data_IF_467394534233
#
_entry.id   IF_467394534233
#
_cell.length_a   1.000
_cell.length_b   1.000
_cell.length_c   1.000
_cell.angle_alpha   90.00
_cell.angle_beta   90.00
_cell.angle_gamma   90.00
#
_symmetry.space_group_name_H-M   'P 1'
#
loop_
_entity.id
_entity.type
_entity.pdbx_description
1 polymer ?
#
# COMPACT_ATOMS: atom_id res chain seq x y z
N UNK A 1 10.92 -4.77 43.10
CA UNK A 1 10.18 -5.65 43.54
C UNK A 1 9.70 -6.40 42.22
N UNK A 2 10.40 -7.13 41.51
CA UNK A 2 9.82 -7.72 40.47
C UNK A 2 8.88 -8.57 40.05
N UNK A 3 7.50 -7.49 39.04
CA UNK A 3 6.46 -8.55 39.12
C UNK A 3 6.92 -10.06 38.18
N UNK A 4 6.59 -11.13 38.66
CA UNK A 4 6.79 -12.05 37.63
C UNK A 4 5.35 -12.05 36.82
N UNK A 5 4.88 -11.88 35.44
CA UNK A 5 3.77 -12.11 35.45
C UNK A 5 4.18 -13.60 34.45
N UNK A 6 2.70 -14.21 34.22
CA UNK A 6 2.46 -15.63 34.36
C UNK A 6 2.12 -16.01 33.01
N UNK A 7 2.91 -16.59 31.82
CA UNK A 7 2.92 -16.80 30.63
C UNK A 7 2.13 -18.03 30.46
N UNK A 8 0.87 -17.66 29.60
CA UNK A 8 -0.34 -18.47 29.04
C UNK A 8 0.25 -19.88 29.05
N UNK A 9 0.08 -21.15 29.41
CA UNK A 9 0.50 -22.56 29.09
C UNK A 9 -0.37 -22.57 27.51
N UNK A 10 0.14 -22.79 26.73
CA UNK A 10 -0.21 -23.31 25.38
C UNK A 10 -0.40 -24.79 25.74
N UNK A 11 -1.85 -25.36 25.71
CA UNK A 11 -2.15 -26.81 25.41
C UNK A 11 -1.76 -27.49 24.46
N UNK A 12 -0.78 -27.94 23.74
CA UNK A 12 -0.61 -28.87 23.04
C UNK A 12 -1.27 -29.93 22.69
N UNK A 13 -2.53 -29.52 21.88
CA UNK A 13 -3.66 -31.05 21.66
C UNK A 13 -2.65 -31.66 20.57
N UNK A 14 -2.23 -33.03 21.14
CA UNK A 14 -1.73 -33.73 20.11
C UNK A 14 -2.38 -34.57 19.41
N UNK A 15 -2.94 -34.58 18.33
CA UNK A 15 -4.13 -35.53 17.68
C UNK A 15 -3.16 -36.63 16.97
N UNK A 16 -3.25 -37.66 17.92
CA UNK A 16 -3.13 -38.89 17.28
C UNK A 16 -3.57 -39.16 16.20
N UNK A 17 -3.25 -39.11 15.10
CA UNK A 17 -3.99 -39.67 13.96
C UNK A 17 -3.99 -41.09 13.69
N UNK A 18 -4.67 -42.50 14.32
CA UNK A 18 -4.48 -43.61 13.99
C UNK A 18 -3.99 -44.23 11.98
N UNK A 19 -3.02 -44.94 11.96
CA UNK A 19 -2.41 -45.66 10.48
C UNK A 19 -3.01 -46.90 10.45
N UNK A 20 -3.63 -46.98 9.59
CA UNK A 20 -3.72 -48.23 8.96
C UNK A 20 -3.07 -48.31 7.06
N UNK A 21 -2.64 -49.10 6.39
CA UNK A 21 -1.98 -50.45 6.92
C UNK A 21 -1.56 -50.99 5.87
N UNK A 22 -0.52 -51.90 5.65
CA UNK A 22 -0.10 -52.36 4.15
C UNK A 22 -0.79 -53.16 3.34
N UNK A 23 -0.25 -52.71 2.58
CA UNK A 23 -0.50 -53.80 1.42
C UNK A 23 0.65 -54.07 0.20
N UNK A 24 1.12 -55.24 0.74
CA UNK A 24 2.34 -55.82 -0.28
C UNK A 24 1.63 -55.88 -1.75
N UNK A 25 1.79 -56.38 -2.83
CA UNK A 25 3.44 -56.98 -3.28
C UNK A 25 2.44 -56.67 -5.03
N UNK A 26 4.08 -56.70 -5.29
CA UNK A 26 5.03 -57.10 -6.72
C UNK A 26 4.59 -57.29 -7.56
N UNK A 27 5.04 -56.12 -9.25
CA UNK A 27 5.14 -56.87 -10.37
C UNK A 27 6.67 -56.34 -11.41
N UNK A 28 7.09 -57.34 -11.90
CA UNK A 28 8.44 -56.89 -12.38
C UNK A 28 8.15 -56.10 -13.86
N UNK A 29 9.09 -55.30 -14.29
CA UNK A 29 9.11 -55.01 -15.41
C UNK A 29 10.65 -54.17 -16.14
N UNK A 30 11.68 -54.88 -16.27
CA UNK A 30 12.82 -54.75 -17.03
C UNK A 30 12.39 -54.58 -18.17
N UNK A 31 13.01 -53.30 -18.92
CA UNK A 31 13.87 -53.34 -20.06
C UNK A 31 14.87 -52.40 -20.21
N UNK A 32 16.05 -52.23 -20.19
CA UNK A 32 17.33 -51.26 -20.77
C UNK A 32 16.58 -50.38 -21.97
N UNK A 33 16.89 -49.76 -22.21
CA UNK A 33 17.95 -49.02 -23.55
C UNK A 33 18.71 -47.79 -23.62
N UNK A 34 20.00 -48.23 -23.93
CA UNK A 34 21.01 -47.15 -24.09
C UNK A 34 20.56 -45.82 -25.04
N UNK A 35 20.66 -44.80 -25.02
CA UNK A 35 20.86 -43.55 -25.88
C UNK A 35 21.94 -42.33 -25.37
N UNK A 36 23.00 -42.83 -25.70
CA UNK A 36 23.92 -41.93 -26.42
C UNK A 36 23.66 -40.74 -27.18
N UNK A 37 23.53 -39.23 -26.80
CA UNK A 37 24.63 -38.38 -27.93
C UNK A 37 24.42 -36.97 -27.53
N UNK A 38 25.98 -36.57 -27.00
CA UNK A 38 26.70 -35.77 -28.13
C UNK A 38 26.75 -34.41 -27.90
N UNK A 39 27.47 -33.92 -27.34
CA UNK A 39 27.78 -32.72 -26.78
C UNK A 39 28.26 -31.48 -28.23
N UNK A 40 27.57 -30.77 -28.54
CA UNK A 40 27.26 -29.62 -29.47
C UNK A 40 28.18 -28.52 -28.79
N UNK A 41 29.18 -27.98 -29.56
CA UNK A 41 30.15 -27.56 -29.73
C UNK A 41 29.51 -26.14 -30.49
N UNK A 42 28.80 -24.93 -30.52
CA UNK A 42 28.97 -23.89 -31.61
C UNK A 42 28.93 -22.22 -30.79
N UNK A 43 30.51 -22.54 -30.73
CA UNK A 43 30.90 -20.93 -30.56
C UNK A 43 30.48 -19.84 -32.22
N UNK A 44 29.69 -19.18 -32.36
CA UNK A 44 29.41 -17.63 -33.57
C UNK A 44 28.86 -17.33 -32.90
N UNK A 45 29.14 -15.87 -32.59
CA UNK A 45 29.85 -14.80 -33.96
C UNK A 45 28.19 -14.39 -34.35
N UNK A 46 28.91 -12.41 -33.96
CA UNK A 46 27.97 -11.79 -34.98
C UNK A 46 27.80 -10.60 -34.18
N UNK A 47 29.10 -9.44 -34.46
CA UNK A 47 29.21 -8.33 -35.85
C UNK A 47 28.03 -7.59 -35.27
N UNK A 48 28.22 -6.05 -34.94
CA UNK A 48 28.18 -4.71 -35.40
C UNK A 48 27.09 -4.48 -36.47
N UNK A 49 26.01 -3.97 -36.27
CA UNK A 49 25.54 -3.31 -37.60
C UNK A 49 24.63 -1.51 -36.72
N UNK A 50 25.31 -0.93 -37.26
CA UNK A 50 24.72 0.72 -37.13
C UNK A 50 23.95 0.40 -38.19
N UNK A 51 22.58 1.19 -38.05
CA UNK A 51 22.12 1.99 -38.68
C UNK A 51 21.34 3.58 -38.94
N UNK A 52 21.70 3.74 -39.16
CA UNK A 52 21.56 5.48 -39.24
C UNK A 52 20.37 5.49 -40.33
N UNK A 53 18.65 6.04 -39.86
CA UNK A 53 18.08 6.47 -40.94
C UNK A 53 17.85 7.53 -40.56
N UNK A 54 17.76 8.82 -40.72
CA UNK A 54 17.14 10.21 -41.09
C UNK A 54 15.97 9.82 -41.90
N UNK A 55 14.70 10.75 -41.70
CA UNK A 55 13.69 10.59 -42.58
C UNK A 55 13.03 12.08 -42.02
N UNK A 56 13.34 13.11 -42.71
CA UNK A 56 12.14 14.31 -43.01
C UNK A 56 10.89 14.20 -43.04
N UNK A 57 9.74 15.14 -43.15
CA UNK A 57 8.60 15.41 -43.49
C UNK A 57 8.01 14.57 -43.09
N UNK A 58 6.54 15.03 -42.84
CA UNK A 58 5.65 16.70 -43.50
C UNK A 58 4.49 17.08 -42.41
N UNK A 59 4.15 18.08 -43.06
CA UNK A 59 3.45 18.74 -42.58
C UNK A 59 2.12 18.76 -43.17
N UNK A 60 1.02 18.83 -41.91
CA UNK A 60 -0.15 18.09 -42.49
C UNK A 60 -1.51 19.56 -41.73
N UNK A 61 -1.50 20.36 -42.21
CA UNK A 61 -2.57 21.16 -42.05
C UNK A 61 -4.14 20.66 -42.20
N UNK A 62 -4.76 21.11 -41.42
CA UNK A 62 -5.96 20.49 -41.65
C UNK A 62 -6.96 22.10 -40.43
N UNK A 63 -7.58 22.94 -41.52
CA UNK A 63 -8.85 24.00 -41.22
C UNK A 63 -10.22 23.36 -40.96
N UNK A 64 -11.01 23.59 -40.54
CA UNK A 64 -12.29 24.27 -40.98
C UNK A 64 -13.34 23.49 -40.08
N UNK A 65 -14.24 24.19 -39.65
CA UNK A 65 -15.97 24.37 -39.14
C UNK A 65 -16.28 24.81 -37.41
N UNK A 66 -16.19 25.90 -37.20
CA UNK A 66 -17.36 27.09 -37.60
C UNK A 66 -18.87 26.51 -36.76
N UNK A 67 -19.03 27.44 -36.03
CA UNK A 67 -21.19 27.64 -35.87
C UNK A 67 -21.45 27.22 -34.68
N UNK A 68 -21.82 27.74 -34.07
CA UNK A 68 -23.22 28.45 -33.56
C UNK A 68 -23.45 27.92 -32.08
N UNK A 69 -24.03 28.38 -30.92
CA UNK A 69 -25.39 28.59 -30.29
C UNK A 69 -25.93 27.74 -29.77
N UNK A 70 -26.01 27.78 -28.33
CA UNK A 70 -27.68 28.01 -27.89
C UNK A 70 -27.68 28.34 -26.49
N UNK A 71 -27.92 29.48 -25.63
CA UNK A 71 -28.44 29.21 -24.51
C UNK A 71 -29.22 28.88 -24.53
N UNK A 72 -29.92 27.79 -23.25
CA UNK A 72 -31.22 27.94 -22.08
C UNK A 72 -30.57 28.18 -21.19
N UNK A 73 -31.37 29.24 -20.40
CA UNK A 73 -31.38 29.52 -18.85
C UNK A 73 -32.56 29.18 -18.39
N UNK A 74 -33.28 28.06 -17.92
CA UNK A 74 -34.66 27.89 -16.88
C UNK A 74 -34.18 28.16 -15.48
N UNK A 75 -35.09 29.29 -15.38
CA UNK A 75 -35.66 29.88 -13.87
C UNK A 75 -36.35 29.23 -13.13
N UNK A 76 -36.59 28.42 -11.99
CA UNK A 76 -37.38 28.34 -11.43
C UNK A 76 -37.58 28.67 -9.62
N UNK A 77 -38.41 30.16 -9.81
CA UNK A 77 -38.34 30.44 -8.61
C UNK A 77 -40.08 29.39 -7.65
N UNK A 78 -40.39 29.51 -6.74
CA UNK A 78 -41.29 29.00 -5.44
C UNK A 78 -40.88 28.68 -3.94
N UNK A 79 -40.52 28.91 -2.69
CA UNK A 79 -41.56 29.49 -1.86
C UNK A 79 -42.28 28.48 -1.84
N UNK A 80 -42.61 28.05 -0.31
CA UNK A 80 -42.36 28.56 0.70
C UNK A 80 -42.45 27.63 2.22
N UNK A 81 -41.58 28.46 3.06
CA UNK A 81 -41.71 28.40 4.70
C UNK A 81 -42.87 27.87 5.24
N UNK A 82 -42.54 26.73 6.04
CA UNK A 82 -42.88 26.64 7.25
C UNK A 82 -42.69 25.51 8.76
N UNK A 83 -41.17 25.90 9.28
CA UNK A 83 -42.09 26.70 10.75
C UNK A 83 -42.68 25.71 11.58
N UNK A 84 -41.48 25.30 12.68
CA UNK A 84 -41.41 24.77 13.60
C UNK A 84 -42.08 23.01 14.03
N UNK A 85 -40.74 22.36 14.97
CA UNK A 85 -41.32 21.45 15.63
C UNK A 85 -40.05 21.32 16.99
N UNK A 86 -40.05 21.88 18.17
CA UNK A 86 -38.88 21.63 18.95
C UNK A 86 -38.97 20.17 19.63
N UNK A 87 -37.80 19.81 19.92
CA UNK A 87 -37.40 18.63 20.07
C UNK A 87 -36.06 18.57 21.23
N UNK A 88 -36.27 18.84 22.31
CA UNK A 88 -35.35 17.63 23.16
C UNK A 88 -33.92 17.50 23.06
N UNK A 89 -33.08 18.38 23.27
CA UNK A 89 -32.03 18.17 24.30
C UNK A 89 -31.99 16.63 24.98
N UNK A 90 -30.75 16.26 23.92
CA UNK A 90 -30.02 15.22 24.32
C UNK A 90 -28.23 15.35 24.23
N UNK A 91 -27.85 15.70 25.26
CA UNK A 91 -26.57 16.42 25.27
C UNK A 91 -25.41 14.95 24.76
N UNK A 92 -25.31 14.48 23.92
CA UNK A 92 -24.46 13.85 23.22
C UNK A 92 -22.99 14.39 23.19
N UNK A 93 -22.22 13.98 23.92
CA UNK A 93 -20.81 14.65 24.33
C UNK A 93 -20.36 14.10 22.78
N UNK A 94 -20.00 14.35 21.65
CA UNK A 94 -19.17 13.94 20.83
C UNK A 94 -17.74 14.30 20.96
N UNK A 95 -16.96 13.84 21.75
CA UNK A 95 -15.70 13.56 21.99
C UNK A 95 -14.99 13.37 20.05
N UNK A 96 -15.71 14.11 19.29
CA UNK A 96 -14.70 13.93 18.58
C UNK A 96 -13.89 15.31 18.56
N UNK A 97 -12.44 14.53 18.70
CA UNK A 97 -11.34 14.84 18.68
C UNK A 97 -11.17 15.40 17.80
N UNK A 98 -11.55 17.19 17.50
CA UNK A 98 -11.43 17.91 16.07
C UNK A 98 -9.86 18.34 16.73
N UNK A 99 -8.75 16.85 16.03
CA UNK A 99 -7.72 17.08 15.60
C UNK A 99 -7.57 18.33 14.70
N UNK A 100 -7.97 18.95 14.38
CA UNK A 100 -7.38 20.81 15.11
C UNK A 100 -6.05 21.16 14.09
N UNK A 101 -5.32 19.93 13.53
CA UNK A 101 -4.72 20.84 11.86
C UNK A 101 -5.22 21.02 11.47
N UNK A 102 -6.37 21.91 11.09
CA UNK A 102 -6.76 22.42 9.89
C UNK A 102 -5.55 23.20 9.14
N UNK A 103 -4.99 22.02 7.92
CA UNK A 103 -3.51 22.62 7.66
C UNK A 103 -2.35 21.55 7.28
N UNK A 104 -1.99 21.78 6.18
CA UNK A 104 -1.00 20.36 5.41
C UNK A 104 -1.01 19.15 6.04
N UNK A 105 -1.11 18.25 5.38
CA UNK A 105 -1.69 16.76 5.15
C UNK A 105 -2.96 16.51 6.17
N UNK A 106 -3.56 17.43 6.22
CA UNK A 106 -4.90 16.72 7.52
C UNK A 106 -5.70 15.38 7.13
N UNK A 107 -5.57 14.95 8.16
CA UNK A 107 -7.21 13.55 7.83
C UNK A 107 -8.03 14.20 7.95
N UNK A 108 -8.92 13.40 6.18
CA UNK A 108 -10.48 13.68 6.50
C UNK A 108 -10.66 12.65 6.89
N UNK A 109 -11.90 12.68 7.92
CA UNK A 109 -12.84 11.86 8.70
C UNK A 109 -11.96 10.98 9.99
N UNK A 110 -12.42 9.71 10.14
CA UNK A 110 -12.10 9.02 10.96
C UNK A 110 -11.33 8.10 10.98
N UNK A 111 -10.40 7.97 11.61
CA UNK A 111 -9.15 7.29 11.45
C UNK A 111 -9.49 5.46 12.73
N UNK A 112 -10.78 5.66 12.53
CA UNK A 112 -11.23 4.31 13.14
C UNK A 112 -11.46 3.26 12.01
N UNK A 113 -10.95 1.42 11.95
CA UNK A 113 -11.22 1.19 13.10
C UNK A 113 -9.47 0.18 13.56
N UNK A 114 -8.31 1.12 13.13
CA UNK A 114 -6.63 0.97 12.81
C UNK A 114 -6.15 0.18 13.75
N UNK A 115 -7.28 0.31 15.78
CA UNK A 115 -6.37 -0.59 16.21
C UNK A 115 -7.17 -2.16 16.68
N UNK A 116 -8.30 -1.94 16.05
CA UNK A 116 -9.10 -3.28 16.44
C UNK A 116 -8.49 -4.16 15.22
N UNK A 117 -8.51 -3.71 14.34
CA UNK A 117 -7.92 -4.37 13.52
C UNK A 117 -6.28 -5.61 13.52
N UNK A 118 -5.72 -4.84 14.49
CA UNK A 118 -4.37 -5.57 14.80
C UNK A 118 -4.73 -6.51 15.48
N UNK A 119 -5.73 -6.86 16.12
CA UNK A 119 -5.89 -8.28 17.13
C UNK A 119 -6.65 -9.20 16.03
N UNK A 120 -7.24 -8.69 14.59
CA UNK A 120 -8.11 -9.96 13.44
C UNK A 120 -7.37 -10.30 12.97
N UNK A 121 -7.36 -11.99 13.11
CA UNK A 121 -6.45 -12.90 12.08
C UNK A 121 -6.66 -12.42 10.05
N UNK A 122 -8.21 -11.67 10.05
CA UNK A 122 -8.47 -11.62 8.88
C UNK A 122 -8.14 -10.26 7.77
N UNK A 123 -7.60 -10.17 6.96
CA UNK A 123 -7.40 -9.32 6.27
C UNK A 123 -8.46 -8.36 5.94
N UNK A 124 -7.91 -7.29 5.50
CA UNK A 124 -9.11 -5.98 5.78
C UNK A 124 -8.45 -5.02 5.03
N UNK A 125 -9.71 -4.21 4.19
CA UNK A 125 -8.85 -2.49 3.67
C UNK A 125 -9.84 -1.49 3.72
N UNK A 126 -9.46 -0.43 4.16
CA UNK A 126 -9.60 0.84 4.23
C UNK A 126 -9.50 2.04 3.44
N UNK A 127 -9.95 2.74 2.96
CA UNK A 127 -9.94 4.17 2.35
C UNK A 127 -9.99 5.40 3.31
N UNK A 128 -9.04 6.49 3.30
CA UNK A 128 -9.15 7.53 4.01
C UNK A 128 -8.40 8.44 2.67
N UNK A 129 -8.54 9.48 3.52
CA UNK A 129 -8.40 10.80 2.80
C UNK A 129 -7.21 11.94 3.06
N UNK A 130 -6.47 12.10 3.11
CA UNK A 130 -5.15 13.16 3.12
C UNK A 130 -5.36 13.96 2.46
N UNK A 131 -5.52 15.63 2.72
CA UNK A 131 -5.45 16.99 2.35
C UNK A 131 -4.51 17.70 2.69
N UNK A 132 -4.01 18.23 1.72
CA UNK A 132 -2.62 18.85 1.34
C UNK A 132 -3.19 20.16 1.22
N UNK A 133 -4.46 20.62 0.78
CA UNK A 133 -4.63 22.11 -0.05
C UNK A 133 -4.21 22.31 -0.72
N UNK A 134 -3.84 23.58 -0.99
CA UNK A 134 -3.09 24.60 -2.02
C UNK A 134 -1.91 24.58 -1.67
N UNK A 135 -1.19 23.60 -0.82
CA UNK A 135 0.30 24.36 -0.53
C UNK A 135 1.26 22.67 -0.12
N UNK A 136 1.99 22.42 -1.42
CA UNK A 136 2.67 21.13 -1.89
C UNK A 136 3.78 21.24 -0.79
N UNK A 137 3.97 20.17 -0.32
CA UNK A 137 4.93 19.64 0.44
C UNK A 137 6.25 19.96 -0.19
N UNK A 138 6.98 21.55 0.62
CA UNK A 138 8.45 21.62 0.43
C UNK A 138 9.10 21.69 1.52
N UNK A 139 10.84 21.66 2.13
CA UNK A 139 11.68 21.29 3.24
C UNK A 139 11.71 22.63 4.08
N UNK A 140 10.54 23.63 3.81
CA UNK A 140 9.66 24.48 4.68
C UNK A 140 8.83 23.65 5.66
N UNK A 141 8.42 22.59 4.97
CA UNK A 141 7.38 22.44 5.98
C UNK A 141 7.71 20.68 6.84
N UNK A 142 8.76 20.48 7.06
CA UNK A 142 9.75 19.15 7.47
C UNK A 142 9.44 19.62 9.24
N UNK A 143 9.47 20.96 9.32
CA UNK A 143 9.11 21.14 10.99
C UNK A 143 7.78 21.23 11.73
N UNK A 144 6.37 20.89 10.38
CA UNK A 144 5.20 20.92 10.74
C UNK A 144 4.82 19.31 10.42
N UNK A 145 5.55 18.56 10.01
CA UNK A 145 5.63 17.04 10.62
C UNK A 145 5.89 15.86 11.62
N UNK A 146 5.72 14.97 12.27
CA UNK A 146 6.08 14.36 12.90
C UNK A 146 7.11 13.82 13.17
N UNK A 147 7.95 13.85 14.34
CA UNK A 147 9.08 13.51 14.48
C UNK A 147 9.81 12.00 13.75
N UNK A 148 8.64 11.27 13.12
CA UNK A 148 9.32 9.95 12.39
C UNK A 148 9.48 10.38 11.36
N UNK A 149 8.00 10.80 10.43
CA UNK A 149 8.24 11.69 9.08
C UNK A 149 9.21 12.25 8.71
N UNK A 150 10.10 13.26 9.84
CA UNK A 150 10.83 13.74 9.75
C UNK A 150 12.42 13.29 9.76
N UNK A 151 12.18 12.13 10.22
CA UNK A 151 13.45 10.89 10.69
C UNK A 151 13.48 10.30 9.09
N UNK A 152 12.29 9.70 8.25
CA UNK A 152 12.09 9.28 7.16
C UNK A 152 12.92 10.37 6.27
N UNK A 153 12.26 11.97 6.03
CA UNK A 153 12.59 12.29 5.27
C UNK A 153 14.01 12.99 5.56
N UNK A 154 14.99 12.86 6.59
CA UNK A 154 16.27 13.38 6.30
C UNK A 154 17.44 12.24 6.41
N UNK A 155 17.23 10.54 6.70
CA UNK A 155 17.65 9.81 6.94
C UNK A 155 17.68 8.91 5.61
N UNK A 156 18.86 8.70 4.62
CA UNK A 156 19.01 7.92 3.75
C UNK A 156 18.38 6.35 3.47
N UNK A 157 17.15 6.11 3.14
CA UNK A 157 16.44 4.93 2.68
C UNK A 157 17.61 3.72 2.02
N UNK A 158 17.24 3.18 1.78
CA UNK A 158 18.13 2.22 0.88
C UNK A 158 18.02 2.39 -0.44
N UNK A 159 17.66 3.24 -0.74
CA UNK A 159 17.56 3.93 -2.27
C UNK A 159 16.30 4.27 -2.89
N UNK A 160 15.66 5.31 -3.35
CA UNK A 160 14.42 5.00 -3.93
C UNK A 160 13.88 6.56 -3.71
N UNK A 161 12.90 7.09 -5.04
CA UNK A 161 12.32 7.90 -5.41
C UNK A 161 10.85 8.03 -4.25
N UNK A 162 10.78 7.19 -3.26
CA UNK A 162 10.13 6.94 -2.32
C UNK A 162 9.53 7.30 -1.03
N UNK A 163 10.74 8.27 -0.74
CA UNK A 163 10.97 8.95 0.56
C UNK A 163 9.53 9.83 1.28
N UNK A 164 9.06 10.95 0.32
CA UNK A 164 8.24 11.54 0.56
C UNK A 164 7.17 10.71 0.76
N UNK A 165 6.85 9.73 -0.01
CA UNK A 165 5.92 8.88 0.21
C UNK A 165 5.82 8.25 1.44
N UNK A 166 7.23 7.55 1.50
CA UNK A 166 7.09 6.87 3.00
C UNK A 166 6.96 7.90 4.53
N UNK A 167 7.19 9.15 4.20
CA UNK A 167 6.71 10.10 5.06
C UNK A 167 5.68 10.48 5.74
N UNK A 168 4.70 10.50 4.09
CA UNK A 168 3.80 10.81 4.54
C UNK A 168 2.77 9.63 4.55
N UNK A 169 2.98 8.37 4.78
CA UNK A 169 2.33 6.96 4.91
C UNK A 169 2.88 6.84 6.12
N UNK A 170 3.69 7.61 6.73
CA UNK A 170 3.81 7.44 8.31
C UNK A 170 3.26 8.25 8.58
N UNK A 171 3.32 9.21 8.80
CA UNK A 171 2.45 10.78 9.12
C UNK A 171 0.92 10.54 9.08
N UNK A 172 0.39 9.66 7.96
CA UNK A 172 -1.34 9.04 8.51
C UNK A 172 -1.08 8.46 9.18
N UNK A 173 -0.15 7.44 9.76
CA UNK A 173 -0.61 6.89 10.70
C UNK A 173 -0.07 7.35 12.20
N UNK A 174 0.75 8.20 12.01
CA UNK A 174 0.92 8.94 13.76
C UNK A 174 -0.42 9.56 14.03
N UNK A 175 -0.87 10.47 12.94
CA UNK A 175 -2.01 11.76 12.89
C UNK A 175 -3.43 10.42 13.65
N UNK A 176 -3.36 9.08 12.72
CA UNK A 176 -4.03 8.30 13.00
C UNK A 176 -4.55 7.89 14.28
N UNK A 177 -3.02 7.06 14.96
CA UNK A 177 -3.02 6.30 15.50
C UNK A 177 -1.86 6.20 16.56
N UNK A 178 -1.40 7.49 16.91
CA UNK A 178 -0.01 7.85 17.49
C UNK A 178 1.02 7.02 16.85
N UNK A 179 1.11 6.49 15.79
CA UNK A 179 2.45 5.42 16.04
C UNK A 179 3.08 6.18 16.21
N UNK A 180 4.30 5.71 16.64
CA UNK A 180 5.90 5.51 16.88
C UNK A 180 6.55 4.63 16.05
N UNK A 181 7.86 5.80 15.63
CA UNK A 181 8.86 4.88 14.55
C UNK A 181 9.40 4.47 15.30
N UNK A 182 9.79 2.96 15.10
CA UNK A 182 11.02 2.09 15.25
C UNK A 182 11.99 2.01 14.94
N UNK A 183 12.11 1.69 13.36
CA UNK A 183 12.67 1.30 13.04
C UNK A 183 12.28 2.02 11.15
N UNK A 184 13.27 2.80 10.58
CA UNK A 184 13.13 3.03 8.69
C UNK A 184 14.25 1.74 8.40
N UNK A 185 13.75 1.19 6.91
CA UNK A 185 13.83 0.00 6.11
C UNK A 185 15.47 -0.24 6.21
N UNK A 186 16.00 0.50 6.88
CA UNK A 186 17.80 0.39 6.86
C UNK A 186 18.45 -0.14 7.95
N UNK A 187 17.24 -0.27 8.93
CA UNK A 187 17.96 -1.06 10.10
C UNK A 187 16.56 -2.35 10.54
N UNK A 188 15.95 -2.36 9.85
CA UNK A 188 15.26 -3.53 9.87
C UNK A 188 16.25 -4.63 9.51
N UNK A 189 16.26 -6.01 10.49
CA UNK A 189 17.45 -7.34 9.53
C UNK A 189 16.50 -7.97 9.39
N UNK A 190 17.17 -8.68 8.63
CA UNK A 190 16.27 -10.12 7.82
C UNK A 190 17.72 -11.08 8.02
N UNK A 191 16.71 -12.20 7.46
CA UNK A 191 17.69 -13.42 7.06
C UNK A 191 16.84 -14.82 6.13
N UNK A 192 17.26 -14.41 4.98
CA UNK A 192 18.70 -13.99 4.50
C UNK A 192 18.68 -12.12 4.16
N UNK A 193 19.66 -11.73 4.41
CA UNK A 193 20.26 -10.42 4.12
C UNK A 193 19.21 -9.88 2.96
N UNK A 194 19.15 -10.41 1.94
CA UNK A 194 18.77 -9.72 0.77
C UNK A 194 17.41 -10.26 0.52
N UNK A 195 17.25 -11.14 1.39
CA UNK A 195 15.23 -10.86 1.26
C UNK A 195 14.84 -9.95 1.01
N UNK A 196 12.96 -9.45 0.98
CA UNK A 196 12.29 -8.48 0.59
C UNK A 196 11.83 -7.89 2.10
N UNK A 197 11.60 -6.53 1.80
CA UNK A 197 12.24 -5.36 2.87
C UNK A 197 10.89 -5.04 3.00
N UNK A 198 10.84 -4.21 4.12
CA UNK A 198 9.54 -3.56 4.78
C UNK A 198 10.07 -1.66 5.22
N UNK A 199 9.28 -0.95 4.61
CA UNK A 199 9.45 0.29 4.39
C UNK A 199 10.05 0.90 5.88
N UNK A 200 9.35 0.76 7.15
CA UNK A 200 9.52 1.08 7.99
C UNK A 200 8.86 -0.07 9.04
N UNK A 201 8.82 0.29 10.47
CA UNK A 201 8.41 -0.58 11.50
C UNK A 201 8.24 0.67 12.61
N UNK A 202 6.87 0.02 12.76
CA UNK A 202 6.20 1.30 14.08
C UNK A 202 5.66 0.36 15.04
N UNK A 203 5.45 1.44 16.62
CA UNK A 203 5.18 0.87 17.48
C UNK A 203 3.25 1.46 17.71
N UNK A 204 2.05 0.83 17.89
CA UNK A 204 1.64 0.72 17.73
C UNK A 204 0.84 0.24 18.99
N UNK A 205 0.77 1.02 19.89
CA UNK A 205 0.41 0.73 21.44
C UNK A 205 1.66 0.04 22.18
N UNK A 206 1.16 -1.57 22.14
CA UNK A 206 2.20 -2.51 22.76
C UNK A 206 2.45 -3.29 21.46
N UNK A 207 2.08 -2.68 20.07
CA UNK A 207 2.61 -4.12 19.11
C UNK A 207 3.90 -3.35 18.40
N UNK A 208 4.64 -4.38 17.91
CA UNK A 208 5.27 -3.70 16.67
C UNK A 208 4.31 -4.05 15.30
N UNK A 209 4.65 -3.36 14.30
CA UNK A 209 3.86 -3.37 12.59
C UNK A 209 4.83 -3.32 12.15
N UNK A 210 4.63 -4.17 11.28
CA UNK A 210 5.99 -3.55 9.60
C UNK A 210 4.73 -2.95 9.22
N UNK A 211 5.25 -1.95 8.43
CA UNK A 211 4.63 -1.04 7.47
C UNK A 211 5.55 -0.92 6.09
N UNK A 212 4.91 -1.23 4.72
CA UNK A 212 4.92 -1.12 3.55
C UNK A 212 4.02 -0.12 2.60
N UNK A 213 5.24 0.19 1.79
CA UNK A 213 4.53 1.52 1.08
C UNK A 213 4.40 1.16 -0.56
N UNK A 214 3.29 1.83 -1.16
CA UNK A 214 3.25 1.75 -2.37
C UNK A 214 2.69 3.30 -3.00
N UNK A 215 2.90 3.35 -3.87
CA UNK A 215 2.05 4.39 -4.59
C UNK A 215 0.88 3.90 -6.17
N UNK A 216 -0.13 4.20 -5.95
CA UNK A 216 -1.20 3.83 -6.97
C UNK A 216 -1.45 5.26 -7.92
N UNK A 217 -0.49 5.21 -8.71
CA UNK A 217 0.01 6.29 -9.63
C UNK A 217 0.35 5.99 -11.07
N UNK A 218 -0.08 6.50 -12.35
CA UNK A 218 0.04 6.29 -13.96
C UNK A 218 1.50 7.20 -14.07
N UNK A 219 2.34 7.04 -15.20
CA UNK A 219 3.48 7.56 -15.07
C UNK A 219 3.69 7.73 -17.02
N UNK A 220 3.49 8.77 -17.82
CA UNK A 220 2.96 9.79 -17.53
C UNK A 220 1.64 9.93 -16.63
N UNK A 221 1.48 10.98 -15.64
CA UNK A 221 0.40 11.07 -15.29
C UNK A 221 -0.41 10.99 -15.48
N UNK A 222 -1.25 11.58 -17.48
CA UNK A 222 -1.91 12.44 -18.04
C UNK A 222 -2.36 10.98 -18.77
N UNK A 223 -1.73 10.18 -18.74
CA UNK A 223 -2.10 8.36 -19.28
C UNK A 223 -3.18 7.60 -18.37
N UNK A 224 -4.06 6.93 -18.68
CA UNK A 224 -5.10 6.01 -17.90
C UNK A 224 -4.49 5.60 -16.68
N UNK A 225 -4.57 5.15 -15.64
CA UNK A 225 -4.32 4.38 -14.77
C UNK A 225 -5.38 3.13 -15.43
N UNK A 226 -4.32 1.42 -15.73
CA UNK A 226 -5.63 0.47 -15.96
C UNK A 226 -5.85 -0.37 -14.90
N UNK A 227 -7.19 -0.99 -14.94
CA UNK A 227 -7.28 -2.09 -14.09
C UNK A 227 -6.01 -3.57 -13.74
N UNK A 228 -5.22 -3.75 -15.01
CA UNK A 228 -3.98 -4.44 -14.65
C UNK A 228 -2.99 -3.76 -13.85
N UNK A 229 -2.86 -2.65 -13.85
CA UNK A 229 -1.66 -2.10 -13.15
C UNK A 229 -2.39 -2.05 -11.90
N UNK A 230 -3.70 -1.77 -11.29
CA UNK A 230 -3.88 -1.45 -10.00
C UNK A 230 -3.50 -3.30 -9.56
N UNK A 231 -3.95 -4.08 -10.47
CA UNK A 231 -4.17 -5.40 -10.31
C UNK A 231 -2.38 -5.92 -9.60
N UNK A 232 -1.60 -5.97 -10.89
CA UNK A 232 0.06 -6.12 -10.53
C UNK A 232 0.60 -5.36 -9.24
N UNK A 233 0.27 -4.46 -8.95
CA UNK A 233 0.50 -3.28 -7.77
C UNK A 233 0.33 -3.84 -6.56
N UNK A 234 -0.97 -4.17 -6.60
CA UNK A 234 -1.07 -4.98 -5.35
C UNK A 234 -0.82 -6.51 -5.30
N UNK A 235 -0.72 -7.48 -6.09
CA UNK A 235 -0.61 -8.58 -5.81
C UNK A 235 1.00 -8.59 -5.69
N UNK A 236 1.86 -8.25 -6.45
CA UNK A 236 3.44 -7.83 -6.23
C UNK A 236 3.96 -7.67 -4.89
N UNK A 237 3.10 -6.58 -4.40
CA UNK A 237 3.36 -6.08 -2.98
C UNK A 237 2.68 -6.72 -1.97
N UNK A 238 1.71 -7.37 -2.06
CA UNK A 238 1.44 -8.41 -0.88
C UNK A 238 2.02 -9.84 -0.98
N UNK A 239 2.87 -9.78 -2.06
CA UNK A 239 3.71 -11.34 -2.08
C UNK A 239 4.82 -10.70 -1.30
N UNK A 240 5.46 -10.04 -1.35
CA UNK A 240 6.63 -9.20 -0.97
C UNK A 240 6.62 -9.12 0.24
N UNK A 241 5.37 -8.70 0.81
CA UNK A 241 4.85 -8.49 2.71
C UNK A 241 5.35 -10.27 3.21
N UNK A 242 4.59 -10.89 2.57
CA UNK A 242 4.33 -12.50 2.90
C UNK A 242 5.87 -12.67 3.16
N UNK A 243 6.92 -12.65 1.85
CA UNK A 243 8.61 -12.85 2.00
C UNK A 243 9.12 -12.15 3.18
N UNK A 244 8.81 -10.51 3.48
CA UNK A 244 9.57 -9.82 4.21
C UNK A 244 9.03 -10.34 5.88
N UNK A 245 7.96 -10.85 6.27
CA UNK A 245 7.33 -11.10 7.41
C UNK A 245 7.83 -12.64 8.08
N UNK A 246 8.13 -13.58 6.50
CA UNK A 246 8.50 -15.04 6.99
C UNK A 246 10.13 -14.64 7.26
N UNK A 247 10.93 -13.42 6.47
CA UNK A 247 12.52 -13.64 6.98
C UNK A 247 12.97 -12.55 7.63
N UNK A 248 11.96 -11.45 8.54
CA UNK A 248 12.58 -10.55 9.28
C UNK A 248 12.99 -11.73 10.64
N UNK A 249 14.25 -10.65 11.51
CA UNK A 249 14.45 -11.54 12.19
C UNK A 249 13.64 -11.33 13.44
N UNK A 250 14.12 -11.92 14.99
CA UNK A 250 12.76 -12.33 15.61
C UNK A 250 13.05 -10.68 16.25
N UNK A 251 14.04 -10.03 16.27
CA UNK A 251 14.11 -9.14 17.40
C UNK A 251 13.13 -7.63 16.89
N UNK A 252 13.19 -8.12 15.26
CA UNK A 252 12.40 -7.07 14.51
C UNK A 252 10.68 -7.72 14.10
N UNK A 253 10.64 -8.33 14.24
CA UNK A 253 9.44 -9.12 14.28
C UNK A 253 8.04 -8.54 14.46
N UNK A 254 7.66 -8.53 13.51
CA UNK A 254 5.79 -7.63 13.56
C UNK A 254 4.35 -8.99 14.58
N UNK A 255 3.76 -8.35 14.73
CA UNK A 255 2.46 -9.49 15.03
C UNK A 255 1.66 -9.16 13.58
N UNK A 256 1.96 -8.08 12.61
CA UNK A 256 0.79 -7.93 11.33
C UNK A 256 1.61 -7.25 10.65
N UNK A 257 1.45 -6.73 9.65
CA UNK A 257 2.07 -5.45 8.75
C UNK A 257 0.39 -4.83 8.23
N UNK A 258 1.13 -4.02 7.59
CA UNK A 258 0.30 -2.76 6.96
C UNK A 258 0.98 -2.23 5.69
N UNK A 259 -0.48 -2.82 4.79
CA UNK A 259 0.14 -2.26 3.24
C UNK A 259 -0.26 -0.61 2.86
N UNK A 260 0.38 0.52 2.99
CA UNK A 260 -0.31 1.65 3.05
C UNK A 260 -0.10 2.51 1.53
N UNK A 261 -1.18 2.33 0.76
CA UNK A 261 -1.22 2.55 -1.07
C UNK A 261 -1.79 4.08 -0.41
N UNK A 262 -0.54 5.01 -0.98
CA UNK A 262 -0.89 6.37 -1.81
C UNK A 262 -1.13 6.35 -2.74
N UNK A 263 -2.76 7.04 -2.76
CA UNK A 263 -3.59 7.00 -4.45
C UNK A 263 -3.94 8.13 -4.91
N UNK A 264 -3.31 8.01 -5.92
CA UNK A 264 -3.70 10.02 -6.48
C UNK A 264 -4.52 10.40 -6.81
N UNK A 265 -5.40 9.78 -6.76
CA UNK A 265 -7.32 10.46 -6.85
C UNK A 265 -8.18 9.11 -6.25
N UNK A 266 -9.38 9.26 -5.95
CA UNK A 266 -10.30 8.36 -6.11
C UNK A 266 -10.73 7.23 -6.77
N UNK A 267 -10.63 7.30 -8.10
CA UNK A 267 -10.35 6.64 -9.85
C UNK A 267 -9.15 5.37 -9.24
N UNK A 268 -7.93 5.47 -8.35
CA UNK A 268 -7.33 5.26 -7.93
C UNK A 268 -7.02 3.97 -7.08
N UNK A 269 -8.03 4.69 -6.11
CA UNK A 269 -8.47 3.99 -4.62
C UNK A 269 -9.21 2.72 -4.99
N UNK A 270 -10.20 3.35 -5.85
CA UNK A 270 -11.23 2.20 -6.78
C UNK A 270 -10.99 1.11 -7.39
N UNK A 271 -9.77 1.46 -8.03
CA UNK A 271 -9.41 0.05 -8.92
C UNK A 271 -8.61 -0.26 -7.66
N UNK A 272 -7.53 0.17 -6.56
CA UNK A 272 -7.04 -0.55 -6.00
C UNK A 272 -8.17 -1.65 -5.05
N UNK A 273 -8.85 -1.12 -4.84
CA UNK A 273 -10.18 -1.72 -3.83
C UNK A 273 -10.60 -3.02 -5.21
N UNK A 274 -11.30 -3.05 -6.08
CA UNK A 274 -11.66 -4.09 -7.11
C UNK A 274 -10.08 -5.06 -7.02
N UNK A 275 -9.41 -4.32 -7.72
CA UNK A 275 -7.94 -5.66 -7.32
C UNK A 275 -7.88 -6.08 -6.25
N UNK A 276 -7.88 -5.91 -4.70
CA UNK A 276 -8.13 -5.97 -3.65
C UNK A 276 -9.61 -7.15 -3.76
N UNK A 277 -10.39 -7.05 -4.24
CA UNK A 277 -11.73 -8.23 -3.66
C UNK A 277 -11.52 -8.83 -4.76
N UNK A 278 -10.67 -9.24 -5.67
CA UNK A 278 -10.38 -10.45 -6.25
C UNK A 278 -9.16 -11.29 -6.39
N UNK A 279 -8.46 -10.69 -5.63
CA UNK A 279 -7.48 -11.41 -4.73
C UNK A 279 -7.99 -12.97 -3.71
N UNK A 280 -7.60 -13.59 -4.04
CA UNK A 280 -7.44 -14.86 -3.23
C UNK A 280 -7.26 -15.10 -1.58
N UNK A 281 -7.45 -15.57 -0.85
CA UNK A 281 -7.15 -15.60 0.75
C UNK A 281 -5.54 -15.75 1.13
N UNK A 282 -5.18 -16.39 0.61
CA UNK A 282 -4.03 -16.72 0.32
C UNK A 282 -2.52 -15.59 0.30
N UNK A 283 -3.03 -14.81 -0.91
CA UNK A 283 -1.86 -13.41 -1.26
C UNK A 283 -2.60 -12.52 -0.22
N UNK A 284 -3.56 -12.13 0.57
CA UNK A 284 -4.26 -10.73 1.22
C UNK A 284 -3.56 -12.13 3.00
N UNK A 285 -3.58 -12.54 2.88
CA UNK A 285 -2.60 -13.47 4.32
C UNK A 285 -3.88 -12.30 5.75
N UNK A 286 -2.43 -12.03 6.57
CA UNK A 286 -2.87 -11.51 7.58
C UNK A 286 -2.41 -10.31 7.66
N UNK A 287 -3.23 -9.45 6.60
CA UNK A 287 -2.31 -7.93 5.69
C UNK A 287 -3.59 -6.86 6.42
N UNK A 288 -3.28 -5.98 6.41
CA UNK A 288 -4.40 -4.43 7.02
C UNK A 288 -4.01 -3.44 5.04
N UNK A 289 -4.87 -3.47 4.65
CA UNK A 289 -4.27 -2.46 3.59
C UNK A 289 -5.06 -1.01 3.88
N UNK A 290 -4.48 0.15 3.96
CA UNK A 290 -4.70 1.51 3.66
C UNK A 290 -4.50 2.05 2.62
N UNK A 291 -5.63 2.57 2.03
CA UNK A 291 -5.57 3.15 0.56
C UNK A 291 -5.88 4.36 1.46
N UNK A 292 -5.09 5.48 1.30
CA UNK A 292 -4.92 7.06 0.89
C UNK A 292 -5.00 7.64 0.06
N UNK A 293 -6.19 8.25 -0.20
CA UNK A 293 -6.43 9.16 -1.42
C UNK A 293 -5.77 10.26 -0.59
N UNK A 294 -4.80 10.94 -2.05
CA UNK A 294 -4.28 11.94 -1.35
C UNK A 294 -4.97 13.74 -2.33
N UNK A 295 -5.54 14.40 -1.56
CA UNK A 295 -6.37 15.54 -2.30
C UNK A 295 -5.15 17.08 -2.06
N UNK A 296 -5.85 18.28 -2.51
CA UNK A 296 -4.69 19.57 -3.15
C UNK A 296 -3.66 19.23 -4.21
N UNK A 297 -2.15 19.90 -3.31
CA UNK A 297 -1.52 20.21 -4.17
C UNK A 297 -0.26 18.82 -3.85
N UNK A 298 -0.85 17.43 -4.43
CA UNK A 298 0.08 16.49 -3.42
C UNK A 298 1.33 15.79 -4.41
N UNK A 299 1.44 16.18 -5.57
CA UNK A 299 2.52 16.13 -6.48
C UNK A 299 3.90 15.73 -5.68
N UNK A 300 4.35 16.34 -5.25
CA UNK A 300 5.90 15.64 -4.37
C UNK A 300 5.51 14.13 -3.78
N UNK A 301 4.44 13.87 -3.07
CA UNK A 301 3.86 11.97 -2.75
C UNK A 301 4.58 11.27 -3.65
N UNK A 302 4.21 11.83 -5.36
CA UNK A 302 4.46 10.52 -6.03
C UNK A 302 5.38 10.90 -6.87
N UNK A 303 6.45 11.96 -7.38
CA UNK A 303 7.21 11.99 -8.24
C UNK A 303 8.24 12.98 -7.61
N UNK A 304 8.53 13.18 -5.98
CA UNK A 304 10.08 13.59 -5.74
C UNK A 304 10.61 12.10 -4.88
#
# INVERSE_FOLDING_TARGET
MRRIWPLPLFSLVLVLGCQPGDAESEDEGSSDEDSSTTYGDETGGSEDSESESSSDSESGETETGSDSESTETETGSDSETETETETETGSETDSGTDTGDEGFAAVLGDCEPLLTELESPLPSLYTFHLDFADDPYDEGDLPLLSEGAQTILTNPNAGGSSTVSEAFAYEFLDRCADATLLKIETEIEYLPEDSKKTDFLIGLDAYQVGVSVTRAVGYPPEDPYPESQAAGLIEDKLDDILISSANVVEADAWIKQILVVMAYADMHATLIADAWAALDAETKADTVVYVVITDGEDTPVYFD
#
